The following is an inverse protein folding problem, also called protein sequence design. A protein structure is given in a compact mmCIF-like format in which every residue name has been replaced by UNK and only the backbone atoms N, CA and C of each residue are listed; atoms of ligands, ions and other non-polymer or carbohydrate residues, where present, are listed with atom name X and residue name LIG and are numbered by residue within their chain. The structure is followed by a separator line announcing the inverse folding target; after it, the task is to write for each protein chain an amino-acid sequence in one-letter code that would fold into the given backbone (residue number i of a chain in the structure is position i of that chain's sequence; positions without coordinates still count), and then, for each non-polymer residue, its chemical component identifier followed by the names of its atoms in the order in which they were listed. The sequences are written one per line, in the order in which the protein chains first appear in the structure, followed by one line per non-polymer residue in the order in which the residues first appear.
data_IF_596785651179
#
_entry.id   IF_596785651179
#
_cell.length_a   1.000
_cell.length_b   1.000
_cell.length_c   1.000
_cell.angle_alpha   90.00
_cell.angle_beta   90.00
_cell.angle_gamma   90.00
#
_symmetry.space_group_name_H-M   'P 1'
#
loop_
_entity.id
_entity.type
_entity.pdbx_description
1 polymer ?
#
# COMPACT_ATOMS: atom_id res chain seq x y z
N UNK A 1 -14.09 -12.96 23.20
CA UNK A 1 -13.43 -11.58 21.90
C UNK A 1 -12.13 -12.42 22.11
N UNK A 2 -11.50 -13.23 23.22
CA UNK A 2 -9.78 -13.11 22.48
C UNK A 2 -9.36 -14.19 21.06
N UNK A 3 -10.75 -15.31 21.31
CA UNK A 3 -10.23 -16.28 20.17
C UNK A 3 -10.45 -15.69 19.18
N UNK A 4 -11.17 -14.38 18.72
CA UNK A 4 -11.45 -13.99 16.87
C UNK A 4 -10.26 -13.29 16.99
N UNK A 5 -9.56 -12.69 17.86
CA UNK A 5 -8.34 -11.27 17.77
C UNK A 5 -7.57 -12.52 17.59
N UNK A 6 -7.04 -13.27 18.16
CA UNK A 6 -6.04 -14.31 17.77
C UNK A 6 -6.14 -14.86 16.19
N UNK A 7 -7.28 -15.61 16.36
CA UNK A 7 -7.49 -16.10 14.69
C UNK A 7 -7.02 -14.95 13.44
N UNK A 8 -7.46 -13.85 13.54
CA UNK A 8 -7.09 -12.81 12.89
C UNK A 8 -6.17 -12.94 12.68
N UNK A 9 -5.66 -12.06 13.82
CA UNK A 9 -3.65 -12.09 13.72
C UNK A 9 -3.04 -13.09 12.65
N UNK A 10 -3.28 -14.66 13.25
CA UNK A 10 -2.38 -14.96 12.76
C UNK A 10 -2.89 -15.46 10.90
N UNK A 11 -4.13 -14.86 10.38
CA UNK A 11 -4.84 -15.17 9.29
C UNK A 11 -3.66 -13.53 8.81
N UNK A 12 -3.47 -12.42 9.27
CA UNK A 12 -3.00 -11.06 8.54
C UNK A 12 -1.43 -11.52 8.50
N UNK A 13 -1.14 -12.38 9.69
CA UNK A 13 0.48 -12.83 9.81
C UNK A 13 0.81 -13.77 8.47
N UNK A 14 0.08 -15.14 8.48
CA UNK A 14 0.31 -15.84 7.22
C UNK A 14 -0.24 -15.48 6.26
N UNK A 15 -1.16 -14.55 5.55
CA UNK A 15 -1.21 -14.23 4.44
C UNK A 15 -0.30 -12.96 4.05
N UNK A 16 0.11 -12.26 5.33
CA UNK A 16 1.74 -11.26 4.77
C UNK A 16 3.06 -12.07 4.12
N UNK A 17 3.28 -12.93 5.56
CA UNK A 17 3.97 -13.74 4.86
C UNK A 17 3.65 -14.03 3.45
N UNK A 18 2.36 -15.24 3.50
CA UNK A 18 2.45 -15.82 1.78
C UNK A 18 2.88 -14.55 0.68
N UNK A 19 2.02 -13.01 1.49
CA UNK A 19 2.28 -12.18 0.19
C UNK A 19 3.71 -11.88 -0.14
N UNK A 20 4.19 -12.25 1.11
CA UNK A 20 5.85 -11.60 0.73
C UNK A 20 6.76 -12.42 0.19
N UNK A 21 6.53 -13.80 0.19
CA UNK A 21 7.45 -14.82 -0.18
C UNK A 21 6.86 -15.72 -1.24
N UNK A 22 5.85 -15.70 -1.36
CA UNK A 22 4.98 -16.47 -2.76
C UNK A 22 4.82 -15.37 -4.01
N UNK A 23 4.03 -14.17 -3.73
CA UNK A 23 3.87 -13.30 -5.01
C UNK A 23 5.05 -13.38 -5.47
N UNK A 24 4.69 -13.02 -7.10
CA UNK A 24 5.89 -12.29 -7.89
C UNK A 24 5.72 -10.71 -7.53
N UNK A 25 6.89 -9.78 -7.82
CA UNK A 25 7.28 -8.62 -7.61
C UNK A 25 5.95 -7.60 -8.26
N UNK A 26 5.47 -8.11 -9.25
CA UNK A 26 4.38 -7.25 -9.70
C UNK A 26 2.90 -7.33 -9.16
N UNK A 27 2.74 -8.25 -8.60
CA UNK A 27 1.37 -8.83 -7.71
C UNK A 27 1.81 -8.41 -6.35
N UNK A 28 2.73 -8.78 -5.88
CA UNK A 28 3.82 -7.71 -4.68
C UNK A 28 2.64 -6.17 -4.79
N UNK A 29 3.59 -5.26 -5.73
CA UNK A 29 3.34 -4.18 -5.91
C UNK A 29 1.87 -3.87 -5.96
N UNK A 30 1.15 -4.85 -6.55
CA UNK A 30 -0.60 -4.32 -6.77
C UNK A 30 -0.93 -4.77 -5.31
N UNK A 31 -0.64 -5.57 -4.46
CA UNK A 31 -0.78 -5.80 -3.25
C UNK A 31 -0.49 -4.90 -2.44
N UNK A 32 0.39 -4.12 -1.85
CA UNK A 32 0.23 -2.59 -1.32
C UNK A 32 0.09 -1.73 -1.78
N UNK A 33 -0.39 -1.58 -3.12
CA UNK A 33 -0.94 -0.56 -3.50
C UNK A 33 -2.68 -0.29 -2.76
N UNK A 34 -2.90 -1.79 -3.15
CA UNK A 34 -4.30 -1.90 -2.13
C UNK A 34 -4.11 -1.48 -0.92
N UNK A 35 -3.40 -1.80 -0.37
CA UNK A 35 -3.25 -1.58 1.31
C UNK A 35 -2.97 -0.23 1.46
N UNK A 36 -2.91 0.30 0.60
CA UNK A 36 -2.01 2.09 0.94
C UNK A 36 -3.65 2.63 0.24
N UNK A 37 -4.03 2.11 -0.23
CA UNK A 37 -5.57 2.78 -0.73
C UNK A 37 -6.95 2.44 0.08
N UNK A 38 -6.68 1.24 0.51
CA UNK A 38 -7.51 1.13 2.03
C UNK A 38 -7.17 2.08 3.24
N UNK A 39 -5.68 2.20 3.27
CA UNK A 39 -5.52 3.15 4.40
C UNK A 39 -5.60 4.89 4.31
N UNK A 40 -5.50 5.12 3.06
CA UNK A 40 -5.95 6.41 2.49
C UNK A 40 -7.59 6.47 2.55
N UNK A 41 -8.57 5.40 2.41
CA UNK A 41 -9.60 5.30 3.17
C UNK A 41 -10.16 5.70 4.16
N UNK A 42 -9.91 5.04 5.09
CA UNK A 42 -9.44 5.17 6.89
C UNK A 42 -9.09 6.69 7.05
N UNK A 43 -8.01 7.16 6.47
CA UNK A 43 -7.57 8.24 6.66
C UNK A 43 -8.36 9.13 6.10
N UNK A 44 -8.91 9.08 4.69
CA UNK A 44 -10.44 10.40 4.21
C UNK A 44 -11.35 10.18 5.46
N UNK A 45 -11.59 9.37 6.06
CA UNK A 45 -12.62 9.37 6.79
C UNK A 45 -12.29 9.91 8.42
N UNK A 46 -11.49 9.86 8.79
CA UNK A 46 -10.95 10.60 9.81
C UNK A 46 -10.84 12.17 9.68
N UNK A 47 -10.32 12.37 8.58
CA UNK A 47 -10.25 13.63 7.61
C UNK A 47 -11.77 14.66 7.26
N UNK A 48 -12.94 13.38 7.40
CA UNK A 48 -14.36 14.11 7.11
C UNK A 48 -14.53 14.33 6.07
N UNK A 49 -13.73 14.05 4.60
CA UNK A 49 -14.17 13.56 3.23
C UNK A 49 -15.78 12.74 3.69
N UNK A 50 -16.37 13.60 2.52
CA UNK A 50 -17.67 13.08 2.66
C UNK A 50 -18.10 12.62 1.29
N UNK A 51 -19.21 11.68 1.00
CA UNK A 51 -19.58 11.72 -0.62
C UNK A 51 -18.25 10.67 -1.40
N UNK A 52 -18.33 11.43 -2.63
CA UNK A 52 -17.68 10.63 -3.80
C UNK A 52 -16.14 11.22 -3.67
N UNK A 53 -15.93 12.32 -2.97
CA UNK A 53 -14.13 12.53 -2.20
C UNK A 53 -13.17 11.77 -1.59
N UNK A 54 -13.90 10.82 -0.77
CA UNK A 54 -13.67 9.55 0.14
C UNK A 54 -13.30 8.63 -0.62
N UNK A 55 -13.78 7.75 -1.43
CA UNK A 55 -13.34 6.75 -2.18
C UNK A 55 -12.17 7.35 -3.72
N UNK A 56 -12.76 8.68 -4.33
CA UNK A 56 -11.86 9.25 -4.83
C UNK A 56 -10.32 9.22 -4.58
N UNK A 57 -10.16 9.73 -3.54
CA UNK A 57 -9.10 10.08 -2.54
C UNK A 57 -8.07 8.29 -2.15
N UNK A 58 -8.88 7.83 -1.60
CA UNK A 58 -8.13 6.35 -1.46
C UNK A 58 -7.96 5.54 -3.30
N UNK A 59 -9.10 5.55 -4.25
CA UNK A 59 -8.75 5.09 -5.45
C UNK A 59 -6.95 6.11 -5.73
N UNK A 60 -7.38 7.50 -5.73
CA UNK A 60 -5.95 8.18 -6.71
C UNK A 60 -5.09 8.00 -5.73
N UNK A 61 -4.80 7.54 -4.26
CA UNK A 61 -3.82 7.09 -3.52
C UNK A 61 -3.17 5.63 -3.93
N UNK A 62 -4.05 4.80 -4.32
CA UNK A 62 -3.65 4.08 -4.25
C UNK A 62 -2.80 3.28 -6.11
N UNK A 63 -3.75 4.13 -7.01
CA UNK A 63 -3.26 4.36 -8.57
C UNK A 63 -1.85 4.84 -8.26
N UNK A 64 -1.32 6.21 -7.47
CA UNK A 64 -0.45 6.91 -7.66
C UNK A 64 0.84 6.14 -6.80
N UNK A 65 0.37 5.00 -5.78
CA UNK A 65 1.49 4.19 -5.16
C UNK A 65 1.92 2.56 -6.47
N UNK A 66 0.52 2.83 -7.19
CA UNK A 66 1.27 1.92 -7.88
C UNK A 66 2.03 2.66 -9.44
N UNK A 67 1.58 3.61 -10.16
CA UNK A 67 2.05 4.27 -10.86
C UNK A 67 3.81 4.86 -10.39
N UNK A 68 3.68 4.94 -9.67
CA UNK A 68 5.11 5.49 -8.94
C UNK A 68 5.90 4.13 -8.56
N UNK A 69 5.43 3.34 -7.98
CA UNK A 69 6.20 1.64 -8.05
C UNK A 69 6.82 1.18 -9.31
N UNK A 70 5.61 0.98 -9.95
CA UNK A 70 6.23 0.66 -11.39
C UNK A 70 7.30 1.49 -11.95
N UNK A 71 7.24 3.08 -12.14
CA UNK A 71 7.50 3.56 -13.05
C UNK A 71 9.43 3.49 -12.02
N UNK A 72 9.43 3.54 -10.09
CA UNK A 72 11.03 2.99 -9.56
C UNK A 72 11.37 1.31 -10.82
N UNK A 73 10.74 0.49 -11.04
CA UNK A 73 10.73 -0.72 -11.28
C UNK A 73 10.58 -1.48 -10.08
N UNK A 74 9.85 -1.52 -9.14
CA UNK A 74 9.47 -2.21 -7.91
C UNK A 74 9.08 -3.69 -8.12
N UNK A 75 8.20 -3.51 -9.87
CA UNK A 75 7.31 -4.21 -10.24
C UNK A 75 7.57 -5.66 -10.95
N UNK A 76 8.91 -5.40 -11.01
CA UNK A 76 9.78 -6.27 -12.18
C UNK A 76 11.17 -6.87 -11.67
N UNK A 77 12.12 -7.77 -12.34
CA UNK A 77 12.93 -8.48 -11.66
C UNK A 77 14.41 -7.35 -12.15
N UNK A 78 13.95 -6.12 -12.14
CA UNK A 78 15.56 -5.32 -12.28
C UNK A 78 16.03 -4.67 -11.56
N UNK A 79 16.95 -4.33 -11.23
CA UNK A 79 16.85 -3.16 -10.31
C UNK A 79 16.36 -2.03 -9.93
N UNK A 80 15.71 -1.56 -9.15
CA UNK A 80 14.92 -0.56 -8.87
C UNK A 80 15.96 0.97 -8.90
N UNK A 81 15.25 1.56 -9.64
CA UNK A 81 15.60 2.80 -10.04
C UNK A 81 15.09 3.65 -8.55
N UNK A 82 15.74 3.21 -7.12
CA UNK A 82 15.64 3.63 -5.80
C UNK A 82 15.76 5.61 -5.39
N UNK A 83 16.30 6.04 -6.67
CA UNK A 83 16.62 7.34 -6.35
C UNK A 83 15.23 9.11 -6.94
N UNK A 84 14.55 7.51 -7.67
CA UNK A 84 13.12 8.42 -8.24
C UNK A 84 12.37 8.36 -7.24
N UNK A 85 12.23 7.63 -6.28
CA UNK A 85 11.62 7.60 -5.31
C UNK A 85 12.15 8.80 -3.74
N UNK A 86 13.32 9.05 -3.74
CA UNK A 86 14.60 9.30 -2.77
C UNK A 86 13.60 10.97 -2.05
N UNK A 87 13.42 11.36 -3.32
CA UNK A 87 12.62 13.10 -2.92
C UNK A 87 10.65 12.55 -2.15
N UNK A 88 10.76 11.96 -2.33
CA UNK A 88 9.09 11.19 -2.09
C UNK A 88 10.09 10.88 -0.32
N UNK A 89 10.38 9.87 -0.22
CA UNK A 89 10.65 9.77 0.90
C UNK A 89 11.11 10.78 2.05
N UNK A 90 12.24 11.68 1.55
CA UNK A 90 12.88 12.75 2.09
C UNK A 90 11.38 14.01 2.71
N UNK A 91 10.37 13.92 2.01
CA UNK A 91 9.48 14.35 2.25
C UNK A 91 8.67 14.04 3.26
N UNK A 92 8.08 12.71 2.98
CA UNK A 92 8.04 11.47 3.84
C UNK A 92 8.42 11.39 5.58
N UNK A 93 9.72 11.72 5.46
CA UNK A 93 10.56 11.79 6.89
C UNK A 93 10.55 13.19 7.63
N UNK A 94 9.65 13.94 6.71
CA UNK A 94 9.58 15.31 7.42
C UNK A 94 8.26 15.76 8.28
N UNK A 95 7.44 15.28 7.98
CA UNK A 95 6.07 14.52 8.65
C UNK A 95 5.87 13.63 8.94
#
# INVERSE_FOLDING_TARGET
MLKARIITAFILLFGLLAALFLLPASLWLVFCSLVCAGAAWEWGGLARFAGISRPVFAALTGLACLLLGAYAGLGGDGVPVASALGPLYLISAAF
#
